data_IF_477347588786
#
_entry.id   IF_477347588786
#
_cell.length_a   1.000
_cell.length_b   1.000
_cell.length_c   1.000
_cell.angle_alpha   90.00
_cell.angle_beta   90.00
_cell.angle_gamma   90.00
#
_symmetry.space_group_name_H-M   'P 1'
#
loop_
_entity.id
_entity.type
_entity.pdbx_description
1 polymer ?
#
# COMPACT_ATOMS: atom_id res chain seq x y z
N UNK A 1 9.85 12.33 -14.78
CA UNK A 1 8.62 11.61 -14.86
C UNK A 1 7.51 12.09 -15.73
N UNK A 2 6.21 11.18 -16.63
CA UNK A 2 5.28 11.86 -16.56
C UNK A 2 4.39 12.29 -15.60
N UNK A 3 3.85 13.39 -15.41
CA UNK A 3 2.92 14.08 -14.71
C UNK A 3 1.56 13.69 -14.83
N UNK A 4 0.95 13.30 -16.25
CA UNK A 4 0.10 12.29 -16.03
C UNK A 4 -0.23 10.70 -16.01
N UNK A 5 0.70 10.48 -15.47
CA UNK A 5 1.13 9.07 -15.06
C UNK A 5 1.10 9.41 -14.02
N UNK A 6 1.66 9.82 -12.81
CA UNK A 6 1.76 10.34 -11.60
C UNK A 6 0.19 10.60 -11.00
N UNK A 7 -0.74 11.05 -12.00
CA UNK A 7 -2.17 11.77 -11.25
C UNK A 7 -2.54 10.31 -11.65
N UNK A 8 -2.38 9.45 -12.60
CA UNK A 8 -2.95 8.23 -13.07
C UNK A 8 -2.94 7.13 -11.97
N UNK A 9 -1.68 7.13 -11.39
CA UNK A 9 -1.16 6.04 -10.39
C UNK A 9 -1.57 6.48 -9.24
N UNK A 10 -1.55 8.03 -9.14
CA UNK A 10 -2.11 8.28 -7.71
C UNK A 10 -3.88 7.86 -7.19
N UNK A 11 -4.72 8.19 -8.72
CA UNK A 11 -5.67 8.02 -8.80
C UNK A 11 -6.28 6.43 -8.57
N UNK A 12 -5.58 5.44 -8.86
CA UNK A 12 -5.79 4.12 -9.11
C UNK A 12 -5.07 3.65 -7.63
N UNK A 13 -4.13 4.16 -6.94
CA UNK A 13 -3.76 4.30 -5.46
C UNK A 13 -5.11 4.23 -4.64
N UNK A 14 -6.15 5.46 -5.04
CA UNK A 14 -6.92 5.73 -4.21
C UNK A 14 -8.01 4.92 -4.23
N UNK A 15 -8.12 4.55 -5.66
CA UNK A 15 -9.13 3.04 -5.97
C UNK A 15 -8.61 2.15 -5.31
N UNK A 16 -8.04 1.60 -5.07
CA UNK A 16 -7.29 0.20 -4.93
C UNK A 16 -7.74 0.28 -2.83
N UNK A 17 -6.81 1.40 -2.36
CA UNK A 17 -7.28 2.03 -1.38
C UNK A 17 -8.54 1.78 -0.78
N UNK A 18 -9.50 2.50 -1.19
CA UNK A 18 -10.41 1.93 -1.00
C UNK A 18 -11.97 0.60 -1.37
N UNK A 19 -11.14 -0.19 -2.37
CA UNK A 19 -11.87 -1.72 -2.64
C UNK A 19 -11.20 -2.71 -1.04
N UNK A 20 -10.02 -1.75 -0.32
CA UNK A 20 -9.42 -2.44 0.22
C UNK A 20 -9.81 -2.48 2.10
N UNK A 21 -10.92 -1.40 1.72
CA UNK A 21 -11.46 -0.54 2.83
C UNK A 21 -10.11 0.02 3.98
N UNK A 22 -8.90 0.62 3.57
CA UNK A 22 -8.42 1.57 3.53
C UNK A 22 -8.53 3.02 3.98
N UNK A 23 -9.66 3.24 2.99
CA UNK A 23 -10.24 4.42 3.06
C UNK A 23 -11.81 4.34 2.71
N UNK A 24 -12.04 5.75 2.82
CA UNK A 24 -13.86 5.70 2.88
C UNK A 24 -14.20 6.85 1.65
N UNK A 25 -13.06 7.84 1.17
CA UNK A 25 -12.92 8.70 0.49
C UNK A 25 -12.52 10.13 1.41
N UNK A 26 -12.19 9.78 2.10
CA UNK A 26 -11.48 10.50 3.02
C UNK A 26 -9.92 11.08 1.97
N UNK A 27 -9.65 12.00 2.21
CA UNK A 27 -8.75 12.11 1.46
C UNK A 27 -6.80 11.71 2.12
N UNK A 28 -5.87 12.40 1.70
CA UNK A 28 -4.38 11.86 2.08
C UNK A 28 -4.45 11.58 3.26
N UNK A 29 -5.19 12.10 4.53
CA UNK A 29 -4.95 12.35 6.01
C UNK A 29 -5.36 11.11 6.57
N UNK A 30 -6.60 10.49 5.76
CA UNK A 30 -7.56 9.22 6.32
C UNK A 30 -6.64 8.27 5.51
N UNK A 31 -6.22 8.21 4.37
CA UNK A 31 -5.78 6.60 4.35
C UNK A 31 -4.21 7.04 5.11
N UNK A 32 -3.36 7.92 4.69
CA UNK A 32 -2.14 7.91 5.79
C UNK A 32 -2.57 7.26 7.52
N UNK A 33 -3.63 8.25 8.03
CA UNK A 33 -4.11 6.97 9.77
C UNK A 33 -4.83 6.11 9.24
N UNK A 34 -5.49 5.44 8.63
CA UNK A 34 -5.50 4.04 8.01
C UNK A 34 -4.13 3.62 8.18
N UNK A 35 -3.37 3.53 7.34
CA UNK A 35 -2.52 3.58 6.94
C UNK A 35 -1.26 2.29 8.40
N UNK A 36 -1.14 3.92 8.82
CA UNK A 36 -0.87 3.83 10.10
C UNK A 36 -1.58 3.12 11.65
N UNK A 37 -2.58 2.85 11.65
CA UNK A 37 -3.46 1.60 12.16
C UNK A 37 -3.03 0.19 11.73
N UNK A 38 -3.13 0.00 10.18
CA UNK A 38 -2.80 -1.24 9.86
C UNK A 38 -1.21 -2.14 10.41
N UNK A 39 -0.50 -0.61 10.27
CA UNK A 39 0.85 -1.23 10.55
C UNK A 39 0.95 -1.78 11.79
N UNK A 40 0.40 -1.32 12.83
CA UNK A 40 0.27 -1.78 14.18
C UNK A 40 -0.70 -2.81 14.33
N UNK A 41 -1.74 -3.16 13.23
CA UNK A 41 -2.24 -3.97 13.46
C UNK A 41 -1.22 -5.50 12.89
N UNK A 42 -0.50 -5.22 11.76
CA UNK A 42 0.36 -6.16 11.04
C UNK A 42 1.21 -6.25 12.31
N UNK A 43 1.72 -5.67 12.84
CA UNK A 43 2.86 -5.65 14.00
C UNK A 43 2.34 -6.27 15.30
N UNK A 44 1.01 -6.17 15.66
CA UNK A 44 0.31 -7.35 16.62
C UNK A 44 0.29 -8.47 16.48
N UNK A 45 -0.25 -8.83 14.82
CA UNK A 45 0.10 -10.24 13.77
C UNK A 45 1.35 -10.84 14.22
N UNK A 46 2.28 -10.21 14.17
CA UNK A 46 4.06 -10.59 13.81
C UNK A 46 4.52 -10.65 15.62
N UNK A 47 3.81 -9.98 16.41
CA UNK A 47 4.57 -9.90 17.82
C UNK A 47 5.43 -8.79 17.75
N UNK A 48 5.49 -8.03 17.22
CA UNK A 48 6.44 -6.94 16.91
C UNK A 48 6.30 -5.67 17.63
N UNK A 49 4.95 -5.37 18.15
CA UNK A 49 4.04 -4.60 18.70
C UNK A 49 4.81 -3.93 19.90
N UNK A 50 4.86 -5.08 21.02
CA UNK A 50 5.53 -4.39 22.09
C UNK A 50 7.03 -4.28 22.12
N UNK A 51 7.79 -4.58 21.04
CA UNK A 51 8.94 -4.21 21.13
C UNK A 51 8.79 -2.69 20.39
N UNK A 52 7.92 -2.25 19.57
CA UNK A 52 8.04 -1.30 19.08
C UNK A 52 7.78 -0.13 20.01
N UNK A 53 6.43 -0.33 20.89
CA UNK A 53 6.24 0.21 22.02
C UNK A 53 7.26 0.39 23.06
N UNK A 54 8.09 -0.44 23.41
CA UNK A 54 9.64 -0.17 23.83
C UNK A 54 10.54 0.57 23.38
N UNK A 55 10.56 0.44 21.94
CA UNK A 55 11.86 0.85 21.42
C UNK A 55 11.72 2.26 20.02
N UNK A 56 10.27 2.09 20.01
CA UNK A 56 10.28 2.73 18.77
C UNK A 56 10.30 2.25 17.19
N UNK A 57 9.74 2.77 16.58
CA UNK A 57 10.36 2.18 14.95
C UNK A 57 11.65 2.79 14.40
N UNK A 58 11.76 4.07 14.82
CA UNK A 58 13.17 4.41 14.47
C UNK A 58 14.10 3.54 14.67
N UNK A 59 14.16 2.37 16.29
CA UNK A 59 15.16 1.60 16.55
C UNK A 59 14.71 0.57 16.48
N UNK A 60 13.63 -0.34 15.68
CA UNK A 60 13.55 -1.40 15.05
C UNK A 60 14.64 -1.54 13.92
N UNK A 61 14.47 -2.81 13.95
CA UNK A 61 15.37 -3.17 12.75
C UNK A 61 14.90 -3.02 11.18
N UNK A 62 15.58 -3.04 10.01
CA UNK A 62 15.08 -2.89 8.91
C UNK A 62 14.69 -3.84 8.64
N UNK A 63 14.78 -5.30 9.02
CA UNK A 63 14.27 -6.09 8.87
C UNK A 63 12.40 -6.61 9.19
N UNK A 64 13.02 -6.08 10.71
CA UNK A 64 11.30 -5.82 11.60
C UNK A 64 10.73 -4.64 10.64
N UNK A 65 11.07 -3.67 10.26
CA UNK A 65 9.88 -2.73 9.49
C UNK A 65 9.88 -3.03 8.06
N UNK A 66 10.41 -3.71 7.48
CA UNK A 66 10.16 -4.34 6.23
C UNK A 66 9.43 -5.46 6.34
N UNK A 67 9.91 -6.44 7.25
CA UNK A 67 7.91 -7.13 7.71
C UNK A 67 6.85 -6.36 7.57
N UNK A 68 7.16 -5.78 8.25
CA UNK A 68 5.26 -4.98 8.57
C UNK A 68 5.22 -4.07 7.46
N UNK A 69 5.95 -3.33 6.75
CA UNK A 69 5.66 -2.52 5.64
C UNK A 69 5.42 -3.42 4.19
N UNK A 70 6.01 -4.98 4.13
CA UNK A 70 5.93 -5.66 3.37
C UNK A 70 4.78 -6.14 3.39
N UNK A 71 3.97 -6.43 4.27
CA UNK A 71 2.61 -6.76 4.51
C UNK A 71 1.76 -5.99 4.19
N UNK A 72 2.09 -4.67 4.52
CA UNK A 72 1.25 -3.67 3.87
C UNK A 72 1.66 -2.88 2.52
N UNK A 73 2.61 -3.00 1.90
CA UNK A 73 2.69 -2.88 0.77
C UNK A 73 2.34 -3.95 -0.42
N UNK A 74 2.85 -4.99 0.05
CA UNK A 74 2.32 -6.17 -0.63
C UNK A 74 0.41 -5.94 -0.93
N UNK A 75 -0.25 -5.90 -0.10
CA UNK A 75 -1.24 -5.77 0.01
C UNK A 75 -2.06 -4.42 -1.11
N UNK A 76 -1.74 -3.49 -0.61
CA UNK A 76 -1.86 -1.92 -1.75
C UNK A 76 -1.05 -2.09 -2.98
N UNK A 77 -0.09 -1.82 -2.61
CA UNK A 77 1.25 -1.61 -3.67
C UNK A 77 1.41 -2.65 -4.82
N UNK A 78 0.79 -3.71 -4.01
CA UNK A 78 0.94 -5.28 -4.93
C UNK A 78 -0.58 -5.10 -5.97
N UNK A 79 -1.87 -5.05 -5.50
CA UNK A 79 -2.89 -4.71 -6.09
C UNK A 79 -2.80 -3.64 -7.19
N UNK A 80 -2.45 -2.54 -6.77
CA UNK A 80 -1.78 -1.69 -7.91
C UNK A 80 -0.99 -2.14 -8.77
N UNK A 81 -0.06 -2.52 -8.84
CA UNK A 81 0.92 -3.54 -10.06
C UNK A 81 0.40 -4.82 -10.24
N UNK A 82 -0.61 -5.28 -9.96
CA UNK A 82 -1.81 -6.68 -10.88
C UNK A 82 -2.43 -5.81 -11.71
N UNK A 83 -3.17 -4.59 -11.12
CA UNK A 83 -4.15 -4.02 -12.18
C UNK A 83 -3.17 -3.36 -13.03
N UNK A 84 -2.81 -2.72 -12.80
CA UNK A 84 -1.56 -2.28 -14.32
C UNK A 84 -0.62 -2.92 -15.03
N UNK A 85 -0.84 -4.16 -14.34
CA UNK A 85 -0.80 -5.07 -15.42
C UNK A 85 -1.85 -5.77 -16.65
N UNK A 86 -2.81 -6.09 -15.83
CA UNK A 86 -3.90 -6.39 -16.05
C UNK A 86 -4.41 -5.31 -17.41
N UNK A 87 -4.12 -4.09 -17.00
CA UNK A 87 -4.47 -3.07 -17.99
C UNK A 87 -3.38 -2.96 -19.22
N UNK A 88 -2.24 -3.17 -18.94
CA UNK A 88 -1.35 -3.42 -20.65
C UNK A 88 -1.10 -5.01 -21.16
N UNK A 89 -1.80 -5.65 -20.43
CA UNK A 89 -1.87 -7.53 -20.89
C UNK A 89 -3.66 -6.64 -21.72
N UNK A 90 -4.12 -5.96 -21.62
CA UNK A 90 -5.42 -6.01 -22.30
C UNK A 90 -5.04 -4.59 -23.70
N UNK A 91 -4.18 -3.91 -23.10
CA UNK A 91 -3.40 -2.92 -24.68
C UNK A 91 -2.70 -3.49 -25.48
N UNK A 92 -1.49 -4.57 -25.33
CA UNK A 92 -1.38 -5.11 -26.21
C UNK A 92 -2.58 -5.78 -27.00
N UNK A 93 -3.03 -6.72 -26.13
CA UNK A 93 -3.79 -7.56 -26.95
C UNK A 93 -4.80 -6.57 -27.84
N UNK A 94 -5.37 -5.58 -27.32
CA UNK A 94 -5.96 -4.74 -28.61
C UNK A 94 -4.45 -3.98 -29.73
N UNK A 95 -3.95 -3.95 -29.25
CA UNK A 95 -2.63 -3.60 -30.94
C UNK A 95 -2.17 -4.73 -31.24
N UNK A 96 -2.73 -6.09 -30.96
CA UNK A 96 -2.69 -7.50 -32.05
C UNK A 96 -3.89 -7.71 -32.44
N UNK A 97 -4.87 -6.75 -32.92
CA UNK A 97 -6.33 -6.66 -33.82
C UNK A 97 -6.29 -5.87 -34.57
#
# INVERSE_FOLDING_TARGET
MNPDAVRALDSLKYEVAQELGLTRGGGEDDLRANLDQRKWEIAEELGLADKIRTVGWPNMTSRECGLVGGHLGGRLGGQMVKRMIELAETLLAQNMR
#
